data_IF_183013693851
#
_entry.id   IF_183013693851
#
_cell.length_a   1.000
_cell.length_b   1.000
_cell.length_c   1.000
_cell.angle_alpha   90.00
_cell.angle_beta   90.00
_cell.angle_gamma   90.00
#
_symmetry.space_group_name_H-M   'P 1'
#
loop_
_entity.id
_entity.type
_entity.pdbx_description
1 polymer ?
#
# COMPACT_ATOMS: atom_id res chain seq x y z
N UNK A 1 -8.69 19.35 4.58
CA UNK A 1 -6.94 18.98 4.93
C UNK A 1 -6.80 18.11 3.55
N UNK A 2 -5.04 18.44 3.17
CA UNK A 2 -4.69 17.03 2.11
C UNK A 2 -4.88 15.44 2.60
N UNK A 3 -5.43 15.03 2.17
CA UNK A 3 -4.89 13.10 2.80
C UNK A 3 -3.33 12.87 2.88
N UNK A 4 -2.90 13.39 1.83
CA UNK A 4 -1.59 13.08 1.58
C UNK A 4 -0.40 13.29 2.91
N UNK A 5 -0.91 13.75 3.54
CA UNK A 5 -0.24 14.03 4.95
C UNK A 5 -0.45 12.76 5.62
N UNK A 6 -1.09 11.60 5.39
CA UNK A 6 -0.98 10.43 6.21
C UNK A 6 -0.42 9.08 5.20
N UNK A 7 -0.25 9.67 3.99
CA UNK A 7 0.83 8.76 3.35
C UNK A 7 1.80 9.03 3.04
N UNK A 8 2.75 8.37 3.66
CA UNK A 8 4.41 8.22 3.52
C UNK A 8 5.59 7.44 2.84
N UNK A 9 6.37 8.02 2.19
CA UNK A 9 7.28 7.48 1.76
C UNK A 9 8.79 6.57 2.57
N UNK A 10 9.00 5.82 2.57
CA UNK A 10 9.42 4.86 3.46
C UNK A 10 11.22 5.09 2.58
N UNK A 11 11.53 5.42 3.88
CA UNK A 11 13.17 5.58 3.26
C UNK A 11 14.09 4.33 3.93
N UNK A 12 15.00 3.96 3.40
CA UNK A 12 16.33 2.99 3.75
C UNK A 12 17.63 3.30 3.17
N UNK A 13 18.42 2.51 3.59
CA UNK A 13 19.69 2.60 2.85
C UNK A 13 20.01 1.74 1.62
N UNK A 14 19.41 1.07 0.92
CA UNK A 14 19.41 0.15 -0.36
C UNK A 14 18.25 0.76 -1.44
N UNK A 15 17.60 2.12 -1.25
CA UNK A 15 16.97 2.02 -1.99
C UNK A 15 15.58 1.58 -2.62
N UNK A 16 15.14 0.62 -1.58
CA UNK A 16 13.92 -0.09 -1.99
C UNK A 16 12.91 0.87 -1.76
N UNK A 17 12.51 1.23 -3.33
CA UNK A 17 10.87 2.18 -2.66
C UNK A 17 9.75 1.78 -1.68
N UNK A 18 8.70 2.24 -1.67
CA UNK A 18 7.74 2.32 -1.02
C UNK A 18 7.15 3.06 -0.43
N UNK A 19 5.89 2.85 0.40
CA UNK A 19 4.55 3.60 1.28
C UNK A 19 4.30 3.05 1.82
N UNK A 20 3.79 3.92 2.99
CA UNK A 20 2.56 3.21 3.94
C UNK A 20 1.80 4.75 3.87
N UNK A 21 0.85 4.01 5.01
CA UNK A 21 -0.57 5.45 5.65
C UNK A 21 -0.24 5.17 7.18
N UNK A 22 -1.08 6.51 7.44
CA UNK A 22 -1.40 6.33 9.14
C UNK A 22 -2.63 6.32 9.10
N UNK A 23 -3.04 5.93 10.16
CA UNK A 23 -4.68 5.66 10.45
C UNK A 23 -4.34 5.42 12.23
N UNK A 24 -5.37 5.91 12.89
CA UNK A 24 -5.71 6.21 14.41
C UNK A 24 -4.60 5.41 14.82
N UNK A 25 -3.67 5.65 15.06
CA UNK A 25 -2.41 5.08 15.86
C UNK A 25 -1.74 4.33 16.03
N UNK A 26 -1.32 3.98 14.19
CA UNK A 26 -0.75 2.79 13.46
C UNK A 26 -0.12 3.42 11.97
N UNK A 27 1.06 3.02 11.53
CA UNK A 27 1.65 3.37 9.97
C UNK A 27 1.93 1.67 9.43
N UNK A 28 1.08 1.76 8.87
CA UNK A 28 0.30 0.08 7.98
C UNK A 28 1.72 0.33 6.40
N UNK A 29 2.18 -0.75 6.03
CA UNK A 29 2.58 -0.87 4.91
C UNK A 29 2.47 -2.54 4.73
N UNK A 30 3.13 -2.74 3.14
CA UNK A 30 3.55 -4.15 3.22
C UNK A 30 4.57 -4.82 3.59
N UNK A 31 4.27 -6.13 4.27
CA UNK A 31 5.56 -6.48 4.85
C UNK A 31 6.69 -6.90 4.01
N UNK A 32 6.51 -7.21 2.78
CA UNK A 32 7.86 -7.55 1.69
C UNK A 32 9.00 -5.71 1.85
N UNK A 33 8.02 -4.50 1.70
CA UNK A 33 8.46 -3.32 1.20
C UNK A 33 9.35 -3.43 3.26
N UNK A 34 9.21 -3.80 4.04
CA UNK A 34 9.72 -3.88 5.53
C UNK A 34 10.83 -5.22 4.71
N UNK A 35 11.15 -5.78 4.69
CA UNK A 35 11.81 -7.22 4.10
C UNK A 35 12.60 -6.60 3.87
N UNK A 36 12.21 -6.30 2.20
CA UNK A 36 13.74 -5.79 1.76
C UNK A 36 14.21 -4.88 1.67
N UNK A 37 13.91 -3.76 2.72
CA UNK A 37 13.88 -2.35 3.06
C UNK A 37 15.87 -2.75 4.07
N UNK A 38 16.79 -1.91 3.96
CA UNK A 38 17.37 -1.63 4.69
C UNK A 38 17.51 -0.43 5.77
N UNK A 39 17.80 -0.57 6.98
CA UNK A 39 17.43 0.24 7.82
C UNK A 39 15.73 0.89 7.42
N UNK A 40 14.60 0.47 7.47
CA UNK A 40 13.67 1.50 7.05
C UNK A 40 13.32 2.31 8.12
N UNK A 41 12.72 3.43 7.57
CA UNK A 41 12.41 4.42 8.31
C UNK A 41 11.35 5.56 7.39
N UNK A 42 10.52 5.92 8.18
CA UNK A 42 9.74 7.37 7.90
C UNK A 42 9.81 8.82 8.41
N UNK A 43 9.81 10.03 8.11
CA UNK A 43 9.76 11.18 8.48
C UNK A 43 8.22 11.47 8.89
N UNK A 44 7.67 10.93 10.43
CA UNK A 44 6.45 11.61 11.07
C UNK A 44 6.58 12.98 11.69
N UNK A 45 6.40 14.28 11.07
CA UNK A 45 5.85 15.24 11.88
C UNK A 45 7.39 16.02 11.42
N UNK A 46 8.52 15.88 10.70
CA UNK A 46 9.88 15.96 10.29
C UNK A 46 10.54 15.56 11.14
N UNK A 47 10.40 14.58 12.05
CA UNK A 47 11.05 13.76 12.84
C UNK A 47 11.97 12.48 12.27
N UNK A 48 12.62 11.31 12.11
CA UNK A 48 12.96 10.50 11.63
C UNK A 48 12.46 9.62 12.93
N UNK A 49 11.55 8.46 12.09
CA UNK A 49 11.58 7.40 12.88
C UNK A 49 11.56 5.71 12.15
N UNK A 50 12.35 5.04 12.81
CA UNK A 50 12.95 3.53 12.27
C UNK A 50 11.74 2.81 12.12
N UNK A 51 11.20 1.99 11.48
CA UNK A 51 10.55 0.76 11.57
C UNK A 51 11.15 -0.58 11.54
N UNK A 52 11.45 -0.73 12.96
CA UNK A 52 12.39 -1.91 13.43
C UNK A 52 11.33 -3.18 13.81
N UNK A 53 10.58 -2.34 14.92
CA UNK A 53 9.57 -3.38 15.86
C UNK A 53 8.45 -3.23 15.53
N UNK A 54 7.69 -3.95 14.25
CA UNK A 54 6.07 -4.24 13.94
C UNK A 54 5.61 -4.60 14.96
N UNK A 55 4.22 -4.10 15.42
CA UNK A 55 3.38 -5.06 16.12
C UNK A 55 2.70 -6.32 15.41
N UNK A 56 2.11 -6.37 14.43
CA UNK A 56 2.42 -7.43 13.41
C UNK A 56 3.44 -7.20 12.14
N UNK A 57 3.91 -8.60 11.58
CA UNK A 57 4.53 -8.63 11.01
C UNK A 57 4.03 -10.21 10.13
N UNK A 58 3.80 -9.77 8.57
CA UNK A 58 3.72 -11.57 7.97
C UNK A 58 4.43 -11.19 6.72
N UNK A 59 5.01 -12.40 6.20
CA UNK A 59 5.28 -11.96 4.42
C UNK A 59 4.81 -13.34 3.70
N UNK A 60 3.63 -13.62 3.56
CA UNK A 60 3.41 -14.52 2.39
C UNK A 60 2.43 -14.12 1.13
N UNK A 61 3.26 -14.20 -0.09
CA UNK A 61 3.01 -13.84 -1.04
C UNK A 61 2.11 -14.91 -1.65
N UNK A 62 2.31 -16.00 -1.12
CA UNK A 62 1.93 -16.99 -1.85
C UNK A 62 -0.04 -17.55 -1.74
N UNK A 63 -0.38 -17.50 -0.28
CA UNK A 63 -1.46 -17.93 0.00
C UNK A 63 -2.18 -16.67 0.50
N UNK A 64 -3.21 -16.79 -0.17
CA UNK A 64 -4.55 -15.41 -0.30
C UNK A 64 -4.91 -15.69 0.95
N UNK A 65 -5.16 -16.04 1.94
CA UNK A 65 -5.83 -16.30 3.31
C UNK A 65 -4.51 -15.79 4.59
N UNK A 66 -3.89 -15.43 4.00
CA UNK A 66 -2.14 -15.02 4.55
C UNK A 66 -2.28 -13.47 4.31
N UNK A 67 -1.18 -13.04 5.21
CA UNK A 67 -0.71 -11.32 4.77
C UNK A 67 0.59 -11.27 4.31
N UNK A 68 0.49 -9.97 3.35
CA UNK A 68 2.01 -9.50 2.95
C UNK A 68 1.62 -8.18 4.18
N UNK A 69 1.81 -8.17 5.31
CA UNK A 69 1.36 -6.98 5.72
C UNK A 69 2.48 -6.84 6.93
N UNK A 70 2.53 -5.40 7.33
CA UNK A 70 3.55 -4.56 8.24
C UNK A 70 2.72 -3.53 9.44
N UNK A 71 2.72 -3.86 10.28
CA UNK A 71 1.94 -2.88 11.52
C UNK A 71 2.93 -2.01 12.12
N UNK A 72 2.82 -0.75 12.50
CA UNK A 72 3.80 -0.48 13.66
C UNK A 72 2.88 0.49 14.65
N UNK A 73 3.07 0.37 15.91
CA UNK A 73 2.15 1.03 16.28
C UNK A 73 2.84 2.62 17.02
N UNK A 74 2.09 3.28 16.52
CA UNK A 74 2.77 4.95 16.56
C UNK A 74 1.17 5.84 17.41
N UNK A 75 1.64 5.79 18.54
CA UNK A 75 -0.38 6.13 19.35
C UNK A 75 -0.20 7.87 19.65
N UNK A 76 0.34 8.30 19.11
CA UNK A 76 1.17 9.54 18.93
C UNK A 76 -0.12 9.86 17.58
N UNK A 77 -0.44 9.37 16.90
CA UNK A 77 -0.80 9.71 15.40
C UNK A 77 -2.32 9.56 15.37
N UNK A 78 -2.82 10.96 14.69
CA UNK A 78 -4.07 11.12 14.63
C UNK A 78 -4.13 11.73 13.24
N UNK A 79 -5.01 10.52 12.60
CA UNK A 79 -5.10 10.48 11.36
C UNK A 79 -7.12 10.66 10.84
N UNK A 80 -7.34 11.39 9.86
CA UNK A 80 -8.37 11.49 9.17
C UNK A 80 -8.57 10.02 8.51
N UNK A 81 -7.58 9.72 8.17
CA UNK A 81 -7.99 8.00 7.61
C UNK A 81 -8.48 7.09 8.29
N UNK A 82 -9.63 6.19 7.80
CA UNK A 82 -10.35 5.47 8.17
C UNK A 82 -10.07 4.07 7.28
N UNK A 83 -10.42 2.83 8.15
CA UNK A 83 -10.76 1.58 7.18
C UNK A 83 -12.36 1.68 6.34
N UNK A 84 -12.27 1.67 5.46
CA UNK A 84 -13.25 0.95 4.54
C UNK A 84 -13.93 0.06 5.49
N UNK A 85 -15.17 0.35 5.65
CA UNK A 85 -16.48 -1.10 6.44
C UNK A 85 -17.29 -1.04 5.42
N UNK A 86 -17.36 -0.80 4.22
CA UNK A 86 -18.81 -1.42 2.85
C UNK A 86 -17.84 -3.12 2.44
N UNK A 87 -19.04 -3.17 1.54
CA UNK A 87 -18.30 -4.34 1.19
C UNK A 87 -17.77 -3.65 -0.03
N UNK A 88 -16.58 -4.35 -0.50
CA UNK A 88 -15.83 -4.25 -2.03
C UNK A 88 -16.31 -4.80 -3.39
N UNK A 89 -16.85 -3.64 -4.07
CA UNK A 89 -17.80 -4.08 -5.18
C UNK A 89 -16.81 -4.29 -6.73
N UNK A 90 -17.42 -4.72 -7.70
CA UNK A 90 -16.86 -4.55 -9.18
C UNK A 90 -17.39 -3.40 -9.37
N UNK A 91 -16.38 -2.46 -10.25
CA UNK A 91 -16.71 -1.34 -10.49
C UNK A 91 -16.35 -0.08 -9.45
N UNK A 92 -16.37 -0.23 -8.23
CA UNK A 92 -16.02 0.95 -7.74
C UNK A 92 -14.36 1.31 -8.00
N UNK A 93 -14.64 2.78 -8.15
CA UNK A 93 -13.64 4.04 -8.51
C UNK A 93 -13.03 4.08 -7.23
N UNK A 94 -11.89 3.37 -7.37
CA UNK A 94 -10.71 4.34 -5.92
C UNK A 94 -9.73 5.08 -6.18
N UNK A 95 -8.96 5.92 -5.39
CA UNK A 95 -7.68 6.78 -5.87
C UNK A 95 -6.87 5.35 -5.45
N UNK A 96 -5.52 5.20 -6.01
CA UNK A 96 -4.34 4.50 -5.36
C UNK A 96 -3.27 5.91 -5.38
N UNK A 97 -2.72 6.19 -4.68
CA UNK A 97 -1.86 7.16 -4.24
C UNK A 97 -0.41 6.30 -3.97
N UNK A 98 0.56 6.62 -4.47
CA UNK A 98 1.54 6.05 -3.67
C UNK A 98 3.20 6.95 -4.43
N UNK A 99 4.13 6.73 -3.75
CA UNK A 99 5.27 7.57 -4.09
C UNK A 99 6.36 7.08 -4.88
N UNK A 100 7.44 7.53 -5.63
CA UNK A 100 8.80 6.62 -6.05
C UNK A 100 10.08 7.78 -6.14
N UNK A 101 11.09 7.28 -5.62
CA UNK A 101 11.93 8.16 -5.36
C UNK A 101 12.38 8.35 -7.23
N UNK A 102 12.74 10.02 -6.64
CA UNK A 102 13.34 10.31 -7.80
C UNK A 102 14.89 11.24 -7.14
N UNK A 103 15.51 11.94 -8.19
CA UNK A 103 16.57 12.81 -8.13
C UNK A 103 16.77 13.86 -7.27
N UNK A 104 15.28 14.66 -7.11
CA UNK A 104 14.80 15.54 -6.58
C UNK A 104 14.17 14.89 -5.04
N UNK A 105 13.67 14.05 -4.68
CA UNK A 105 13.53 13.19 -4.00
C UNK A 105 12.47 12.50 -3.68
N UNK A 106 11.36 12.48 -3.43
CA UNK A 106 9.75 11.83 -4.01
C UNK A 106 8.80 12.44 -4.53
N UNK A 107 8.28 11.65 -6.10
CA UNK A 107 7.58 11.73 -7.12
C UNK A 107 6.22 11.31 -6.59
N UNK A 108 5.02 11.79 -6.34
CA UNK A 108 3.59 11.26 -6.19
C UNK A 108 3.48 11.05 -7.32
N UNK A 109 2.79 9.91 -7.37
CA UNK A 109 1.87 8.68 -8.31
C UNK A 109 0.29 8.77 -7.90
N UNK A 110 -0.22 9.20 -8.44
CA UNK A 110 -2.02 8.97 -8.33
C UNK A 110 -2.39 8.46 -9.54
N UNK A 111 -2.99 7.45 -9.43
CA UNK A 111 -3.89 7.33 -10.51
C UNK A 111 -5.46 6.65 -9.64
N UNK A 112 -6.25 6.20 -10.90
CA UNK A 112 -7.67 5.65 -10.82
C UNK A 112 -7.53 4.24 -10.63
N UNK A 113 -8.38 3.63 -9.60
CA UNK A 113 -7.68 2.06 -9.17
C UNK A 113 -9.86 1.59 -9.62
N UNK A 114 -9.56 0.71 -10.51
CA UNK A 114 -11.33 0.11 -10.89
C UNK A 114 -11.56 -1.25 -10.32
N UNK A 115 -12.31 -1.44 -9.27
CA UNK A 115 -12.42 -2.62 -8.68
C UNK A 115 -12.70 -3.60 -9.76
N UNK A 116 -12.14 -4.70 -9.72
CA UNK A 116 -12.75 -6.19 -11.05
C UNK A 116 -13.24 -7.54 -10.04
N UNK A 117 -13.62 -8.41 -10.82
CA UNK A 117 -14.57 -9.64 -10.23
C UNK A 117 -13.84 -10.61 -9.21
N UNK A 118 -12.24 -10.01 -9.43
CA UNK A 118 -11.28 -10.61 -7.99
C UNK A 118 -11.19 -10.68 -7.27
N UNK A 119 -11.49 -11.42 -6.47
CA UNK A 119 -11.46 -11.03 -4.77
C UNK A 119 -10.90 -12.42 -4.27
N UNK A 120 -9.84 -12.74 -3.55
CA UNK A 120 -9.24 -14.22 -3.24
C UNK A 120 -8.99 -13.84 -1.52
N UNK A 121 -9.66 -14.31 -0.87
CA UNK A 121 -9.64 -14.34 0.85
C UNK A 121 -9.34 -12.99 1.50
N UNK A 122 -8.64 -12.22 1.78
CA UNK A 122 -7.69 -11.39 2.16
C UNK A 122 -7.89 -10.34 0.83
N UNK A 123 -7.51 -10.49 -0.29
CA UNK A 123 -7.28 -9.34 -1.29
C UNK A 123 -8.30 -9.18 -2.48
N UNK A 124 -8.40 -8.48 -2.87
CA UNK A 124 -8.65 -7.91 -4.17
C UNK A 124 -8.19 -7.54 -5.31
N UNK A 125 -8.85 -7.44 -6.37
CA UNK A 125 -8.15 -7.33 -7.89
C UNK A 125 -8.48 -5.49 -8.08
N UNK A 126 -7.87 -4.79 -8.50
CA UNK A 126 -8.47 -3.91 -9.96
C UNK A 126 -7.50 -3.17 -10.70
N UNK A 127 -7.83 -2.70 -11.59
CA UNK A 127 -7.21 -2.20 -12.87
C UNK A 127 -7.03 -0.74 -12.59
N UNK A 128 -5.99 -0.09 -12.94
CA UNK A 128 -5.52 0.95 -12.59
C UNK A 128 -5.42 1.96 -14.25
N UNK A 129 -5.49 3.06 -14.23
CA UNK A 129 -5.50 3.82 -15.45
C UNK A 129 -4.48 4.15 -15.94
N UNK A 130 -3.02 3.56 -14.87
CA UNK A 130 -1.56 3.61 -15.48
C UNK A 130 -1.00 2.17 -15.26
N UNK A 131 0.15 2.15 -15.74
CA UNK A 131 1.43 0.94 -15.43
C UNK A 131 1.98 0.97 -14.06
N UNK A 132 1.33 1.04 -13.40
CA UNK A 132 2.63 1.11 -12.06
C UNK A 132 3.08 0.03 -12.02
N UNK A 133 4.55 0.62 -11.87
CA UNK A 133 5.76 -0.24 -11.76
C UNK A 133 6.25 -0.49 -10.18
N UNK A 134 7.35 -1.40 -10.34
CA UNK A 134 7.98 -1.35 -8.68
C UNK A 134 8.17 -0.43 -8.38
N UNK A 135 8.20 -0.57 -6.76
CA UNK A 135 8.08 1.25 -6.05
C UNK A 135 7.08 1.21 -5.35
N UNK A 136 5.85 1.20 -6.25
CA UNK A 136 3.99 1.46 -5.79
C UNK A 136 3.68 0.67 -4.75
N UNK A 137 4.58 -0.16 -4.26
CA UNK A 137 4.21 -0.97 -3.12
C UNK A 137 3.50 -0.29 -1.65
N UNK A 138 2.67 -0.56 -1.45
CA UNK A 138 2.15 0.31 0.14
C UNK A 138 1.19 1.36 0.15
N UNK A 139 1.09 1.83 -1.45
CA UNK A 139 -0.14 3.05 -1.87
C UNK A 139 -1.24 2.35 -1.50
N UNK A 140 -2.05 3.16 -0.39
CA UNK A 140 -3.35 3.06 -0.25
C UNK A 140 -4.58 3.40 -1.36
N UNK A 141 -5.11 2.49 -1.80
CA UNK A 141 -6.41 2.68 -2.35
C UNK A 141 -7.60 3.26 -1.60
N UNK A 142 -8.05 4.23 -1.54
CA UNK A 142 -8.77 5.36 -1.44
C UNK A 142 -9.80 5.44 -1.81
N UNK A 143 -11.37 5.31 -1.15
CA UNK A 143 -12.34 6.47 -1.39
C UNK A 143 -12.71 7.28 -0.59
N UNK A 144 -12.78 8.76 -0.86
CA UNK A 144 -13.10 9.83 0.14
C UNK A 144 -11.97 9.66 1.31
N UNK A 145 -12.36 9.50 2.64
CA UNK A 145 -10.74 9.72 3.79
C UNK A 145 -10.89 7.86 3.80
N UNK A 146 -11.63 6.90 3.28
CA UNK A 146 -11.62 5.74 3.39
C UNK A 146 -10.57 5.05 2.58
N UNK A 147 -9.60 4.17 3.42
CA UNK A 147 -8.87 3.15 2.73
C UNK A 147 -9.70 1.55 2.57
N UNK A 148 -9.75 1.84 1.03
CA UNK A 148 -10.26 0.10 1.01
C UNK A 148 -9.22 -0.96 0.74
N UNK A 149 -7.72 -0.47 0.47
CA UNK A 149 -6.86 -1.63 0.60
C UNK A 149 -5.52 -0.89 0.60
N UNK A 150 -4.95 -2.27 0.48
CA UNK A 150 -3.02 -1.35 0.26
C UNK A 150 -2.78 -2.06 -0.85
N UNK A 151 -1.65 -1.81 -1.92
CA UNK A 151 -0.92 -2.22 -2.47
C UNK A 151 -0.08 -3.51 -2.36
N UNK A 152 -0.30 -4.36 -3.08
CA UNK A 152 1.04 -5.23 -2.41
C UNK A 152 1.56 -5.59 -3.83
N UNK A 153 0.69 -6.24 -5.01
CA UNK A 153 1.45 -6.59 -6.23
C UNK A 153 0.99 -6.10 -7.29
N UNK A 154 1.29 -5.23 -8.23
CA UNK A 154 1.07 -4.92 -9.84
C UNK A 154 1.60 -6.47 -10.60
N UNK A 155 1.03 -6.34 -11.79
CA UNK A 155 1.14 -7.28 -12.72
C UNK A 155 1.93 -6.64 -13.64
N UNK A 156 2.73 -5.98 -13.86
CA UNK A 156 4.02 -5.06 -14.74
C UNK A 156 5.61 -5.78 -13.94
N UNK A 157 6.53 -6.01 -14.91
CA UNK A 157 7.63 -6.51 -14.67
C UNK A 157 8.58 -5.44 -14.34
N UNK A 158 8.26 -4.55 -14.82
CA UNK A 158 8.89 -3.29 -14.91
C UNK A 158 9.19 -2.14 -16.48
N UNK A 159 9.21 -3.00 -17.18
CA UNK A 159 9.39 -3.29 -18.74
C UNK A 159 8.31 -3.18 -19.69
N UNK A 160 6.91 -2.75 -18.67
CA UNK A 160 6.09 -2.63 -18.95
C UNK A 160 5.82 -3.40 -19.84
N UNK A 161 5.70 -5.04 -19.80
CA UNK A 161 5.48 -6.83 -19.76
C UNK A 161 4.90 -6.94 -18.58
N UNK A 162 3.90 -7.83 -18.56
CA UNK A 162 2.64 -8.70 -17.55
C UNK A 162 3.59 -9.31 -17.54
N UNK A 163 3.67 -9.71 -15.76
CA UNK A 163 4.36 -10.98 -15.21
C UNK A 163 3.15 -11.97 -15.65
N UNK A 164 2.31 -12.17 -15.33
CA UNK A 164 1.35 -12.76 -15.45
C UNK A 164 0.55 -12.92 -16.89
N UNK A 165 0.95 -13.53 -18.15
CA UNK A 165 0.02 -13.13 -19.68
C UNK A 165 -1.59 -13.41 -19.66
N UNK A 166 -1.94 -13.64 -18.37
CA UNK A 166 -3.64 -14.32 -18.15
C UNK A 166 -4.20 -13.01 -17.78
N UNK A 167 -3.30 -11.80 -17.28
CA UNK A 167 -3.49 -10.91 -15.99
C UNK A 167 -3.71 -9.23 -17.07
N UNK A 168 -4.31 -8.45 -17.52
CA UNK A 168 -4.01 -7.35 -17.81
C UNK A 168 -2.87 -6.54 -17.51
N UNK A 169 -1.39 -5.74 -17.67
CA UNK A 169 -0.43 -5.52 -17.23
C UNK A 169 -0.55 -4.66 -16.62
N UNK A 170 -2.11 -3.79 -15.96
CA UNK A 170 -2.49 -2.67 -15.24
C UNK A 170 -3.16 -2.94 -14.02
N UNK A 171 -3.38 -4.44 -14.31
CA UNK A 171 -3.73 -4.94 -13.05
C UNK A 171 -2.44 -5.27 -11.60
N UNK A 172 -3.04 -4.61 -10.76
CA UNK A 172 -2.90 -5.06 -9.75
C UNK A 172 -3.46 -5.24 -8.07
N UNK A 173 -2.90 -5.67 -7.30
CA UNK A 173 -3.49 -6.59 -6.17
C UNK A 173 -3.62 -5.70 -4.42
N UNK A 174 -4.61 -5.87 -4.30
CA UNK A 174 -4.53 -5.10 -3.13
C UNK A 174 -5.00 -5.99 -1.80
N UNK A 175 -4.27 -6.00 -0.32
CA UNK A 175 -4.90 -6.62 0.69
C UNK A 175 -5.69 -5.85 1.18
N UNK A 176 -7.21 -5.76 1.46
CA UNK A 176 -8.19 -5.15 1.68
C UNK A 176 -7.91 -4.92 3.51
N UNK A 177 -9.19 -3.87 3.27
CA UNK A 177 -9.44 -3.24 4.58
C UNK A 177 -9.99 -4.25 5.91
N UNK A 178 -10.97 -4.65 5.35
CA UNK A 178 -11.45 -5.75 6.14
C UNK A 178 -10.20 -6.72 6.36
N UNK A 179 -9.50 -7.19 6.28
CA UNK A 179 -8.31 -8.31 6.10
C UNK A 179 -7.08 -7.62 7.21
N UNK A 180 -6.85 -5.78 6.91
CA UNK A 180 -6.16 -5.17 8.11
C UNK A 180 -7.12 -4.91 9.59
N UNK A 181 -8.12 -4.78 9.47
CA UNK A 181 -9.19 -4.47 10.25
C UNK A 181 -9.33 -5.75 11.28
N UNK A 182 -8.77 -7.30 10.70
CA UNK A 182 -8.47 -8.06 11.87
C UNK A 182 -7.29 -8.01 12.82
N UNK A 183 -6.34 -7.22 11.96
CA UNK A 183 -4.93 -7.32 12.78
C UNK A 183 -5.29 -5.86 14.04
N UNK A 184 -5.76 -4.79 13.55
CA UNK A 184 -5.71 -3.17 14.47
C UNK A 184 -7.34 -3.05 14.81
#
# INVERSE_FOLDING_TARGET
MSLLQYILPIQNTNYVDGCGFLIDGYFITPGHVIRDSENPFIFLSKRKRYLTQPSFYEVNEQDASKYDLAVFSMPEVKSELKLYNGVIESGMKLKSISFKTSTSGFDLIECDAFVECYKQENYFGALTNTHLKAGCSGGPAIIGNEVVGILTKGNNNGNNEPCNNMLPINFCLFLSSKAIRRII
#
